data_IF_652213533197
#
_entry.id   IF_652213533197
#
_cell.length_a   1.000
_cell.length_b   1.000
_cell.length_c   1.000
_cell.angle_alpha   90.00
_cell.angle_beta   90.00
_cell.angle_gamma   90.00
#
_symmetry.space_group_name_H-M   'P 1'
#
loop_
_entity.id
_entity.type
_entity.pdbx_description
1 polymer ?
#
# COMPACT_ATOMS: atom_id res chain seq x y z
N UNK A 1 0.60 16.55 -6.55
CA UNK A 1 1.83 15.35 -5.90
C UNK A 1 2.24 15.44 -4.53
N UNK A 2 2.02 14.15 -3.81
CA UNK A 2 2.10 13.95 -2.37
C UNK A 2 3.20 12.33 -2.56
N UNK A 3 3.81 12.35 -1.31
CA UNK A 3 4.75 11.58 -1.04
C UNK A 3 4.50 11.12 -0.08
N UNK A 4 4.33 9.78 0.23
CA UNK A 4 4.06 8.98 1.85
C UNK A 4 4.94 7.90 1.89
N UNK A 5 5.19 7.39 2.84
CA UNK A 5 6.35 6.59 3.35
C UNK A 5 5.63 5.35 3.91
N UNK A 6 5.41 4.27 3.67
CA UNK A 6 4.93 3.11 4.29
C UNK A 6 6.05 2.32 4.91
N UNK A 7 5.93 1.98 6.38
CA UNK A 7 6.46 0.84 6.78
C UNK A 7 6.07 -0.71 6.71
N UNK A 8 6.73 -1.38 6.49
CA UNK A 8 6.13 -2.90 6.41
C UNK A 8 6.59 -3.34 8.46
N UNK A 9 6.00 -4.08 8.59
CA UNK A 9 5.91 -4.72 9.80
C UNK A 9 7.01 -6.09 9.67
N UNK A 10 6.91 -6.48 8.27
CA UNK A 10 7.91 -8.07 8.36
C UNK A 10 9.18 -7.63 7.33
N UNK A 11 9.71 -8.46 7.66
CA UNK A 11 11.22 -8.47 6.01
C UNK A 11 10.60 -8.25 4.74
N UNK A 12 10.90 -7.35 4.21
CA UNK A 12 10.70 -6.56 2.67
C UNK A 12 11.81 -7.90 2.15
N UNK A 13 12.20 -8.83 1.83
CA UNK A 13 12.21 -9.72 0.34
C UNK A 13 12.68 -8.87 -1.04
N UNK A 14 13.64 -9.43 -2.25
CA UNK A 14 13.39 -8.77 -2.95
C UNK A 14 12.39 -8.83 -4.01
N UNK A 15 11.60 -10.11 -4.44
CA UNK A 15 10.14 -10.64 -4.31
C UNK A 15 9.14 -9.75 -4.08
N UNK A 16 8.87 -9.41 -2.90
CA UNK A 16 7.56 -8.31 -2.28
C UNK A 16 8.34 -7.12 -2.70
N UNK A 17 9.28 -6.78 -3.16
CA UNK A 17 9.66 -5.40 -3.54
C UNK A 17 9.60 -5.32 -5.00
N UNK A 18 9.78 -6.29 -5.31
CA UNK A 18 9.43 -6.26 -7.20
C UNK A 18 7.78 -5.94 -7.19
N UNK A 19 7.01 -6.94 -6.87
CA UNK A 19 6.07 -7.12 -6.74
C UNK A 19 5.28 -5.55 -6.13
N UNK A 20 5.72 -4.64 -5.11
CA UNK A 20 5.55 -3.64 -5.43
C UNK A 20 5.71 -2.75 -5.90
N UNK A 21 6.88 -2.45 -6.87
CA UNK A 21 7.33 -1.82 -7.36
C UNK A 21 6.08 -2.13 -8.83
N UNK A 22 5.88 -3.36 -9.22
CA UNK A 22 5.23 -3.62 -10.59
C UNK A 22 3.72 -3.03 -10.31
N UNK A 23 3.21 -3.56 -8.67
CA UNK A 23 1.54 -3.12 -8.70
C UNK A 23 1.63 -1.54 -8.61
N UNK A 24 2.46 -0.50 -7.93
CA UNK A 24 2.71 0.80 -8.03
C UNK A 24 2.47 1.41 -9.33
N UNK A 25 3.19 0.12 -10.42
CA UNK A 25 3.27 0.97 -11.39
C UNK A 25 2.47 1.10 -12.50
N UNK A 26 1.01 -0.21 -11.72
CA UNK A 26 0.23 -0.08 -12.62
C UNK A 26 -0.49 0.79 -12.29
N UNK A 27 -0.98 1.77 -11.06
CA UNK A 27 -1.51 2.52 -10.75
C UNK A 27 -1.53 3.96 -11.31
N UNK A 28 -2.35 4.36 -12.34
CA UNK A 28 -2.25 5.71 -12.90
C UNK A 28 -2.33 6.71 -11.36
N UNK A 29 -1.40 7.83 -12.05
CA UNK A 29 -1.24 8.93 -10.66
C UNK A 29 -0.08 8.35 -10.11
N UNK A 30 0.49 7.25 -9.69
CA UNK A 30 2.00 6.91 -9.42
C UNK A 30 3.01 7.49 -10.28
N UNK A 31 4.02 8.50 -9.57
CA UNK A 31 4.87 9.28 -10.44
C UNK A 31 6.23 8.45 -9.88
N UNK A 32 6.59 8.23 -8.81
CA UNK A 32 7.46 7.62 -8.34
C UNK A 32 7.50 7.05 -6.82
N UNK A 33 8.14 5.42 -7.27
CA UNK A 33 8.30 4.48 -5.80
C UNK A 33 9.57 4.30 -6.00
N UNK A 34 10.00 4.51 -4.31
CA UNK A 34 11.05 4.04 -3.55
C UNK A 34 10.65 2.69 -2.46
N UNK A 35 11.97 1.68 -3.01
CA UNK A 35 11.36 0.50 -1.77
C UNK A 35 13.08 0.65 -1.48
N UNK A 36 13.25 0.30 0.25
CA UNK A 36 13.85 0.30 0.87
C UNK A 36 14.27 -0.81 1.61
N UNK A 37 14.37 -2.23 0.61
CA UNK A 37 14.56 -3.54 1.67
C UNK A 37 15.19 -3.30 2.89
N UNK A 38 16.45 -2.61 3.20
CA UNK A 38 17.36 -2.48 4.49
C UNK A 38 16.19 -2.32 5.86
N UNK A 39 15.31 -1.10 5.59
CA UNK A 39 14.35 -1.29 6.38
C UNK A 39 13.22 -0.98 6.21
N UNK A 40 12.43 -1.92 5.56
CA UNK A 40 11.57 -2.13 4.95
C UNK A 40 10.73 -0.57 4.87
N UNK A 41 11.32 0.48 4.49
CA UNK A 41 10.47 1.28 4.03
C UNK A 41 10.27 1.71 2.67
N UNK A 42 8.90 1.82 2.30
CA UNK A 42 8.68 2.19 1.16
C UNK A 42 7.91 4.01 0.96
N UNK A 43 8.42 4.50 -0.07
CA UNK A 43 8.53 6.54 -0.43
C UNK A 43 7.31 5.85 -1.91
N UNK A 44 6.34 6.55 -1.66
CA UNK A 44 5.35 6.28 -2.84
C UNK A 44 4.98 8.29 -2.93
N UNK A 45 5.65 8.16 -4.29
CA UNK A 45 4.99 9.96 -4.79
C UNK A 45 3.87 9.64 -5.91
N UNK A 46 2.77 10.27 -5.23
CA UNK A 46 1.04 9.86 -6.44
C UNK A 46 0.68 10.98 -6.05
N UNK A 47 -0.49 11.19 -7.33
CA UNK A 47 -1.24 12.58 -7.39
C UNK A 47 -2.38 12.54 -6.64
N UNK A 48 -3.07 12.93 -5.49
CA UNK A 48 -3.90 12.71 -4.99
C UNK A 48 -5.29 13.05 -5.77
N UNK A 49 -5.63 13.77 -7.10
CA UNK A 49 -5.94 13.65 -7.84
C UNK A 49 -6.49 12.38 -8.84
N UNK A 50 -5.57 11.77 -8.90
CA UNK A 50 -5.79 10.84 -9.60
C UNK A 50 -5.81 9.23 -8.66
N UNK A 51 -4.99 9.44 -8.12
CA UNK A 51 -5.08 8.08 -7.28
C UNK A 51 -4.86 8.28 -5.74
N UNK A 52 -5.41 7.97 -4.68
CA UNK A 52 -5.02 8.14 -3.33
C UNK A 52 -4.45 6.99 -2.30
N UNK A 53 -3.55 7.31 -1.23
CA UNK A 53 -3.07 6.26 -0.37
C UNK A 53 -4.39 5.62 -0.04
N UNK A 54 -5.58 5.48 0.22
CA UNK A 54 -5.96 4.14 0.77
C UNK A 54 -6.70 3.41 -0.69
N UNK A 55 -6.56 3.78 -1.78
CA UNK A 55 -6.25 3.01 -3.60
C UNK A 55 -4.47 1.73 -3.23
N UNK A 56 -3.78 3.09 -2.98
CA UNK A 56 -2.71 2.62 -2.69
C UNK A 56 -2.49 1.32 -2.24
N UNK A 57 -2.88 1.56 -0.53
CA UNK A 57 -3.03 0.07 0.02
C UNK A 57 -3.90 -0.95 -0.13
N UNK A 58 -5.12 -0.49 -0.99
CA UNK A 58 -5.84 -1.58 -1.26
C UNK A 58 -5.02 -2.82 -2.35
N UNK A 59 -4.57 -2.22 -3.07
CA UNK A 59 -3.87 -2.81 -4.30
C UNK A 59 -2.52 -3.47 -3.51
N UNK A 60 -1.53 -2.90 -3.31
CA UNK A 60 -1.18 -3.84 -1.65
C UNK A 60 -1.15 -4.98 -1.37
N UNK A 61 -2.48 -4.72 -1.01
CA UNK A 61 -3.30 -5.73 -0.33
C UNK A 61 -3.63 -6.63 -1.13
N UNK A 62 -4.34 -6.79 -2.21
CA UNK A 62 -4.55 -7.30 -2.97
C UNK A 62 -3.40 -8.29 -3.63
N UNK A 63 -2.06 -7.92 -3.24
CA UNK A 63 -1.56 -8.65 -4.26
C UNK A 63 -0.51 -9.29 -3.01
N UNK A 64 -0.69 -9.15 -1.65
CA UNK A 64 -0.64 -10.14 -0.36
C UNK A 64 0.20 -9.57 0.64
N UNK A 65 0.49 -8.00 0.08
CA UNK A 65 1.42 -7.36 0.98
C UNK A 65 0.59 -6.63 1.91
N UNK A 66 0.42 -7.31 3.24
CA UNK A 66 -0.53 -6.33 4.08
C UNK A 66 0.67 -5.44 4.83
N UNK A 67 0.72 -3.41 3.97
CA UNK A 67 0.98 -2.85 4.49
C UNK A 67 -0.07 -2.07 5.85
N UNK A 68 0.84 -1.87 6.97
CA UNK A 68 0.31 -1.61 8.36
C UNK A 68 -0.64 -0.72 8.41
N UNK A 69 -2.20 -0.59 8.84
CA UNK A 69 -2.63 0.26 8.32
C UNK A 69 -2.41 1.48 9.01
N UNK A 70 -2.37 2.51 8.53
CA UNK A 70 -1.71 4.23 9.13
C UNK A 70 -3.06 4.20 9.31
N UNK A 71 -3.33 4.52 10.72
CA UNK A 71 -4.42 4.69 11.33
C UNK A 71 -5.35 6.13 10.82
N UNK A 72 -6.57 5.52 9.44
CA UNK A 72 -7.18 6.71 8.88
C UNK A 72 -7.92 6.32 7.96
N UNK A 73 -9.19 6.15 8.48
CA UNK A 73 -10.46 5.68 7.88
C UNK A 73 -11.39 4.53 8.23
N UNK A 74 -12.07 4.52 9.31
CA UNK A 74 -13.16 3.85 9.58
C UNK A 74 -13.85 3.72 8.02
N UNK A 75 -14.07 2.51 7.29
CA UNK A 75 -15.44 1.84 6.84
C UNK A 75 -15.08 0.26 6.31
N UNK A 76 -15.73 -0.28 6.61
CA UNK A 76 -15.99 -1.91 6.53
C UNK A 76 -16.50 -2.62 7.74
N UNK A 77 -17.32 -2.07 8.28
CA UNK A 77 -18.37 -3.02 9.65
C UNK A 77 -19.24 -3.78 8.49
N UNK A 78 -18.39 -4.58 7.70
CA UNK A 78 -20.17 -5.76 6.84
C UNK A 78 -19.26 -6.95 6.85
N UNK A 79 -19.83 -7.52 7.66
CA UNK A 79 -20.06 -8.95 7.99
C UNK A 79 -20.40 -10.03 9.27
N UNK A 80 -21.32 -9.75 9.97
CA UNK A 80 -21.48 -9.89 11.41
C UNK A 80 -22.74 -10.77 11.10
N UNK A 81 -23.30 -11.49 10.19
CA UNK A 81 -24.36 -12.47 10.28
C UNK A 81 -23.63 -13.88 10.23
N UNK A 82 -23.37 -14.16 11.27
CA UNK A 82 -23.26 -15.39 12.24
C UNK A 82 -23.89 -15.79 13.47
N UNK A 83 -24.68 -16.22 13.82
CA UNK A 83 -24.89 -16.36 15.56
C UNK A 83 -25.50 -16.56 16.20
N UNK A 84 -26.19 -18.39 16.01
CA UNK A 84 -27.38 -18.83 16.41
C UNK A 84 -28.90 -18.63 15.86
#
# INVERSE_FOLDING_TARGET
MKAETLRLSSALDESGAMEIARVLNTLSGVSKVAIATATGAIDVSYDENLTSMQEVRAVLQKAGLAAKRSEHGEEGMCCGSCGG
#
